data_IF_788100424368
#
_entry.id   IF_788100424368
#
_cell.length_a   1.000
_cell.length_b   1.000
_cell.length_c   1.000
_cell.angle_alpha   90.00
_cell.angle_beta   90.00
_cell.angle_gamma   90.00
#
_symmetry.space_group_name_H-M   'P 1'
#
loop_
_entity.id
_entity.type
_entity.pdbx_description
1 polymer ?
#
# COMPACT_ATOMS: atom_id res chain seq x y z
N UNK A 1 1.74 2.45 -22.09
CA UNK A 1 1.96 3.20 -20.99
C UNK A 1 3.52 3.54 -20.88
N UNK A 2 3.38 5.11 -20.84
CA UNK A 2 4.93 5.70 -20.66
C UNK A 2 5.54 4.84 -19.10
N UNK A 3 6.43 3.95 -19.32
CA UNK A 3 7.31 3.84 -18.22
C UNK A 3 8.23 4.86 -17.80
N UNK A 4 7.02 5.58 -16.55
CA UNK A 4 7.92 6.73 -15.74
C UNK A 4 8.80 5.93 -15.04
N UNK A 5 10.31 6.29 -14.99
CA UNK A 5 11.22 6.05 -14.35
C UNK A 5 11.40 7.01 -13.22
N UNK A 6 11.11 6.79 -12.32
CA UNK A 6 11.40 7.57 -11.05
C UNK A 6 12.75 7.29 -10.79
N UNK A 7 13.45 8.39 -10.17
CA UNK A 7 15.27 8.17 -9.26
C UNK A 7 15.09 8.19 -7.92
N UNK A 8 15.24 7.38 -7.45
CA UNK A 8 15.42 6.76 -6.40
C UNK A 8 16.54 7.17 -5.66
N UNK A 9 16.58 7.53 -4.59
CA UNK A 9 18.20 7.69 -3.91
C UNK A 9 18.65 6.72 -3.52
N UNK A 10 19.65 6.24 -3.19
CA UNK A 10 20.61 4.88 -2.49
C UNK A 10 20.14 4.18 -1.83
N UNK A 11 19.33 5.04 -0.61
CA UNK A 11 18.76 4.41 0.93
C UNK A 11 17.55 3.70 0.45
N UNK A 12 16.91 4.65 -0.33
CA UNK A 12 15.35 3.89 -0.84
C UNK A 12 14.96 2.44 -1.64
N UNK A 13 16.75 1.70 -2.74
CA UNK A 13 16.76 1.00 -2.92
C UNK A 13 16.23 -0.30 -2.57
N UNK A 14 16.67 -0.55 -1.31
CA UNK A 14 16.08 -1.95 -0.61
C UNK A 14 14.88 -1.63 -0.12
N UNK A 15 13.72 -0.75 0.04
CA UNK A 15 12.72 0.11 -0.16
C UNK A 15 11.61 -0.35 -1.25
N UNK A 16 12.50 0.07 -2.55
CA UNK A 16 11.95 -0.11 -3.84
C UNK A 16 12.30 -1.63 -4.33
N UNK A 17 13.10 -2.85 -3.67
CA UNK A 17 13.28 -3.34 -4.28
C UNK A 17 12.16 -4.64 -3.67
N UNK A 18 11.81 -4.28 -2.30
CA UNK A 18 10.79 -5.38 -1.51
C UNK A 18 9.47 -4.86 -2.00
N UNK A 19 8.96 -3.47 -2.02
CA UNK A 19 8.14 -2.97 -2.78
C UNK A 19 7.50 -3.51 -4.02
N UNK A 20 8.52 -3.83 -5.08
CA UNK A 20 8.29 -4.36 -6.25
C UNK A 20 7.80 -6.20 -6.03
N UNK A 21 8.56 -6.52 -5.32
CA UNK A 21 7.96 -7.89 -4.67
C UNK A 21 6.61 -8.27 -3.92
N UNK A 22 6.11 -7.04 -3.51
CA UNK A 22 5.13 -7.05 -2.68
C UNK A 22 4.40 -7.24 -3.50
N UNK A 23 4.38 -6.14 -4.74
CA UNK A 23 3.45 -5.84 -5.76
C UNK A 23 2.94 -7.10 -6.52
N UNK A 24 3.93 -7.35 -7.17
CA UNK A 24 4.41 -8.81 -7.64
C UNK A 24 3.31 -9.81 -6.50
N UNK A 25 3.66 -10.30 -5.29
CA UNK A 25 2.59 -11.44 -4.80
C UNK A 25 1.45 -10.59 -4.39
N UNK A 26 0.63 -9.07 -4.85
CA UNK A 26 -0.38 -8.96 -5.07
C UNK A 26 -0.65 -9.30 -5.93
N UNK A 27 -0.30 -8.87 -7.49
CA UNK A 27 -0.70 -9.62 -8.54
C UNK A 27 -0.81 -11.25 -9.14
N UNK A 28 -0.04 -11.43 -7.91
CA UNK A 28 -0.24 -13.46 -8.16
C UNK A 28 -0.34 -14.57 -6.99
N UNK A 29 -1.80 -14.09 -6.37
CA UNK A 29 -2.05 -14.94 -5.02
C UNK A 29 -1.68 -15.76 -5.06
N UNK A 30 -1.36 -16.99 -4.01
CA UNK A 30 -0.51 -18.12 -4.05
C UNK A 30 0.93 -18.11 -5.05
N UNK A 31 1.70 -17.24 -5.42
CA UNK A 31 2.81 -17.30 -5.54
C UNK A 31 3.96 -17.81 -4.66
N UNK A 32 3.54 -17.52 -3.22
CA UNK A 32 4.51 -17.25 -1.82
C UNK A 32 3.35 -18.29 -0.69
N UNK A 33 3.77 -18.71 -0.14
CA UNK A 33 3.01 -19.10 1.49
C UNK A 33 3.16 -17.91 2.22
N UNK A 34 2.12 -18.03 2.81
CA UNK A 34 1.83 -17.02 4.12
C UNK A 34 3.22 -16.69 5.01
N UNK A 35 3.90 -17.55 5.57
CA UNK A 35 4.87 -16.81 6.37
C UNK A 35 5.93 -16.08 4.95
N UNK A 36 6.20 -16.77 3.63
CA UNK A 36 7.13 -15.71 3.07
C UNK A 36 6.28 -14.28 2.53
N UNK A 37 5.11 -13.98 2.63
CA UNK A 37 4.25 -13.18 2.23
C UNK A 37 4.56 -11.83 3.96
N UNK A 38 4.23 -12.51 4.93
CA UNK A 38 4.83 -11.88 6.17
C UNK A 38 5.58 -11.19 6.42
N UNK A 39 6.86 -12.19 6.00
CA UNK A 39 8.48 -12.04 6.03
C UNK A 39 8.67 -10.35 5.30
N UNK A 40 8.01 -10.46 3.88
CA UNK A 40 8.29 -9.47 3.08
C UNK A 40 7.41 -8.05 3.60
N UNK A 41 6.34 -8.04 4.36
CA UNK A 41 5.42 -7.18 5.20
C UNK A 41 6.32 -6.39 5.92
N UNK A 42 6.95 -7.49 6.83
CA UNK A 42 7.77 -7.25 8.31
C UNK A 42 9.13 -6.55 7.46
N UNK A 43 9.69 -6.69 6.54
CA UNK A 43 10.63 -6.08 6.24
C UNK A 43 10.29 -4.73 5.57
N UNK A 44 9.44 -4.77 4.51
CA UNK A 44 8.86 -3.41 3.86
C UNK A 44 8.56 -1.87 5.51
N UNK A 45 7.96 -2.74 6.22
CA UNK A 45 7.58 -2.02 7.59
C UNK A 45 8.81 -1.16 8.17
N UNK A 46 9.63 -2.52 7.98
CA UNK A 46 11.03 -1.65 8.89
C UNK A 46 11.62 -0.71 7.59
N UNK A 47 11.73 -1.13 6.81
CA UNK A 47 12.34 0.01 5.25
C UNK A 47 11.85 1.67 5.34
N UNK A 48 10.20 1.33 5.25
CA UNK A 48 9.44 2.30 5.58
C UNK A 48 9.58 3.43 7.14
N UNK A 49 9.71 2.85 8.02
CA UNK A 49 10.32 3.34 9.28
C UNK A 49 12.00 4.60 8.94
N UNK A 50 12.74 3.47 8.84
CA UNK A 50 13.80 4.13 8.20
C UNK A 50 14.15 5.25 6.50
N UNK A 51 13.08 5.20 6.04
CA UNK A 51 12.70 5.58 5.15
C UNK A 51 11.84 7.03 5.87
N UNK A 52 10.88 6.91 6.90
CA UNK A 52 10.55 8.18 7.48
C UNK A 52 11.33 10.03 7.25
N UNK A 53 10.29 10.67 6.56
CA UNK A 53 10.65 12.21 6.15
C UNK A 53 11.78 12.18 4.98
N UNK A 54 11.84 11.21 4.56
CA UNK A 54 12.96 11.50 2.83
C UNK A 54 11.56 11.78 2.20
N UNK A 55 12.32 13.18 1.38
CA UNK A 55 11.71 13.68 0.12
C UNK A 55 10.77 12.77 -0.99
N UNK A 56 11.85 12.05 -1.03
CA UNK A 56 11.41 10.61 -2.47
C UNK A 56 10.72 9.99 -2.21
N UNK A 57 10.29 9.28 -0.94
CA UNK A 57 9.28 8.60 -0.65
C UNK A 57 8.21 8.46 -0.89
N UNK A 58 7.46 9.74 -1.47
CA UNK A 58 5.89 10.17 -1.80
C UNK A 58 6.16 9.48 -3.29
N UNK A 59 7.28 9.39 -3.90
CA UNK A 59 7.34 9.18 -5.22
C UNK A 59 7.41 7.89 -5.29
N UNK A 60 8.16 7.25 -4.58
CA UNK A 60 8.04 5.51 -4.92
C UNK A 60 6.51 4.84 -4.47
N UNK A 61 6.17 5.56 -3.72
CA UNK A 61 4.62 5.57 -3.12
C UNK A 61 3.66 5.56 -4.01
N UNK A 62 3.61 6.69 -4.41
CA UNK A 62 3.24 6.97 -5.84
C UNK A 62 2.98 5.53 -7.40
N UNK A 63 4.23 4.65 -7.21
CA UNK A 63 3.96 3.94 -8.64
C UNK A 63 3.97 2.88 -7.54
N UNK A 64 3.65 2.07 -6.57
CA UNK A 64 3.57 1.02 -5.73
C UNK A 64 2.54 1.07 -4.48
N UNK A 65 1.60 0.71 -5.24
CA UNK A 65 0.34 0.85 -4.43
C UNK A 65 0.37 -0.30 -3.69
N UNK A 66 0.47 -1.34 -3.18
CA UNK A 66 0.28 -1.89 -2.53
C UNK A 66 1.38 -1.60 -1.11
N UNK A 67 2.51 -1.40 -1.33
CA UNK A 67 3.68 -0.64 -0.49
C UNK A 67 2.69 0.85 0.56
N UNK A 68 2.38 1.47 -0.66
CA UNK A 68 1.28 2.60 -0.28
C UNK A 68 0.25 2.54 0.62
N UNK A 69 -0.29 1.18 0.62
CA UNK A 69 -1.56 0.84 1.07
C UNK A 69 -1.35 0.50 2.81
N UNK A 70 0.04 -0.35 2.60
CA UNK A 70 0.80 -0.28 3.91
C UNK A 70 1.30 0.62 4.57
N UNK A 71 1.94 1.64 3.69
CA UNK A 71 2.39 2.83 4.79
C UNK A 71 1.09 3.64 5.10
N UNK A 72 0.08 3.67 4.44
CA UNK A 72 -1.21 4.63 4.90
C UNK A 72 -1.79 3.54 6.14
N UNK A 73 -1.94 2.19 6.43
CA UNK A 73 -2.49 1.10 7.22
C UNK A 73 -1.56 1.70 8.66
N UNK A 74 -0.34 1.62 8.14
CA UNK A 74 0.82 1.84 9.41
C UNK A 74 0.60 2.84 10.34
N UNK A 75 0.35 3.98 9.60
CA UNK A 75 0.36 5.40 10.24
C UNK A 75 -1.85 5.99 10.27
N UNK A 76 -2.50 5.04 10.05
CA UNK A 76 -3.64 5.22 10.15
C UNK A 76 -4.08 6.29 11.55
N UNK A 77 -3.75 5.86 12.37
CA UNK A 77 -4.07 6.81 13.58
C UNK A 77 -3.85 8.40 13.52
N UNK A 78 -2.61 8.49 12.95
CA UNK A 78 -2.18 9.87 12.72
C UNK A 78 -2.84 10.84 11.57
N UNK A 79 -2.96 9.67 9.98
CA UNK A 79 -2.88 10.75 9.42
C UNK A 79 -3.84 10.20 8.03
N UNK A 80 -4.75 9.04 9.08
CA UNK A 80 -6.20 8.47 8.28
C UNK A 80 -5.54 7.98 6.81
N UNK A 81 -6.40 7.83 6.10
CA UNK A 81 -6.54 7.14 4.03
C UNK A 81 -5.85 8.46 3.42
N UNK A 82 -5.17 9.13 3.99
CA UNK A 82 -5.13 10.38 3.12
C UNK A 82 -4.03 10.34 1.48
N UNK A 83 -4.00 9.06 1.13
CA UNK A 83 -3.43 8.77 -0.37
C UNK A 83 -4.21 7.89 -0.92
N UNK A 84 -5.31 7.30 -0.19
CA UNK A 84 -6.43 6.63 -1.13
C UNK A 84 -7.06 7.50 -1.70
N UNK A 85 -7.71 7.24 -2.96
CA UNK A 85 -8.38 7.98 -3.50
C UNK A 85 -10.13 7.90 -2.93
N UNK A 86 -10.64 9.04 -2.62
CA UNK A 86 -11.64 9.77 -1.44
C UNK A 86 -12.74 9.02 -2.72
N UNK A 87 -13.09 9.46 -3.45
CA UNK A 87 -14.28 9.03 -4.38
C UNK A 87 -14.47 7.75 -4.03
N UNK A 88 -13.49 6.65 -4.51
CA UNK A 88 -13.73 5.28 -4.49
C UNK A 88 -14.09 4.71 -3.16
N UNK A 89 -13.46 5.39 -2.07
CA UNK A 89 -13.48 4.95 -0.95
C UNK A 89 -15.36 5.45 -0.45
N UNK A 90 -15.11 6.61 -0.77
CA UNK A 90 -16.94 6.80 -0.75
C UNK A 90 -17.70 5.80 -1.17
N UNK A 91 -17.64 5.51 -2.52
CA UNK A 91 -18.53 4.78 -3.06
C UNK A 91 -18.61 3.32 -2.42
N UNK A 92 -17.68 3.16 -2.19
CA UNK A 92 -17.40 1.59 -1.59
C UNK A 92 -17.95 1.41 0.33
N UNK A 93 -18.10 3.14 0.34
CA UNK A 93 -18.80 2.97 1.96
C UNK A 93 -20.53 2.78 1.66
N UNK A 94 -20.06 3.88 0.61
CA UNK A 94 -21.89 4.02 0.45
C UNK A 94 -22.68 2.82 -0.11
N UNK A 95 -21.45 1.53 -0.87
CA UNK A 95 -22.42 0.62 -1.28
C UNK A 95 -22.42 -0.54 -0.29
N UNK A 96 -21.56 -0.66 0.74
CA UNK A 96 -21.59 -1.41 1.29
C UNK A 96 -23.09 -1.08 2.88
N UNK A 97 -22.65 0.23 2.93
CA UNK A 97 -23.82 0.86 3.74
C UNK A 97 -25.01 0.37 3.48
N UNK A 98 -25.58 0.63 1.84
CA UNK A 98 -27.12 -0.39 0.84
C UNK A 98 -27.55 -1.32 1.69
N UNK A 99 -25.97 -2.06 1.24
CA UNK A 99 -26.23 -3.57 1.49
C UNK A 99 -26.58 -4.09 3.42
N UNK A 100 -25.64 -3.64 3.68
CA UNK A 100 -26.07 -3.96 5.32
C UNK A 100 -27.23 -3.28 5.43
N UNK A 101 -28.19 -2.33 5.15
CA UNK A 101 -29.45 -1.75 5.44
C UNK A 101 -30.46 -2.81 5.12
N UNK A 102 -30.10 -3.06 3.84
CA UNK A 102 -30.91 -3.99 2.73
C UNK A 102 -30.75 -5.49 3.94
N UNK A 103 -29.84 -6.29 4.33
CA UNK A 103 -29.79 -7.00 5.30
C UNK A 103 -30.52 -6.94 6.51
N UNK A 104 -30.68 -5.65 7.15
CA UNK A 104 -30.60 -5.75 8.55
C UNK A 104 -32.98 -5.36 8.55
N UNK A 105 -33.37 -4.82 7.04
CA UNK A 105 -34.83 -5.06 6.97
C UNK A 105 -35.24 -6.08 6.46
N UNK A 106 -34.48 -7.16 6.25
CA UNK A 106 -34.87 -8.76 6.32
C UNK A 106 -34.94 -9.24 7.32
#
# INVERSE_FOLDING_TARGET
>A
MPTETVRLPARLHALATMAALLERLERQPRSASAGQYRGVVQQIRELLAEAEGDESLPALLAIAPATAELYENLHYEHAGLCRSPLEEALNAELAASTVIKAARSR
#
